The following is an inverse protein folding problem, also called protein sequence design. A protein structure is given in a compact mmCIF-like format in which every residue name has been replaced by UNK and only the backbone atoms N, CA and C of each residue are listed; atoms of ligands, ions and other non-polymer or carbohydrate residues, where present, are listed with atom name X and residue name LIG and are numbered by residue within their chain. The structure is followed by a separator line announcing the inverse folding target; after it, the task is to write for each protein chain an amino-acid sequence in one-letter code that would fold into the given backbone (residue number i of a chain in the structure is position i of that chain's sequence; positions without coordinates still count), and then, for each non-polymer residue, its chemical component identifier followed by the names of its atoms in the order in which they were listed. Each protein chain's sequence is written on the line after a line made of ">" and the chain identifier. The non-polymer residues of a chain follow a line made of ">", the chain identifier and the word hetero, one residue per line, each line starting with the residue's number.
data_IF_685402215926
#
_entry.id   IF_685402215926
#
_cell.length_a   1.000
_cell.length_b   1.000
_cell.length_c   1.000
_cell.angle_alpha   90.00
_cell.angle_beta   90.00
_cell.angle_gamma   90.00
#
_symmetry.space_group_name_H-M   'P 1'
#
loop_
_entity.id
_entity.type
_entity.pdbx_description
1 polymer ?
#
# COMPACT_ATOMS: atom_id res chain seq x y z
N UNK A 1 -13.38 -1.07 -14.33
CA UNK A 1 -14.61 -2.01 -14.95
C UNK A 1 -15.50 -1.69 -15.75
N UNK A 2 -15.79 -2.47 -16.52
CA UNK A 2 -17.04 -1.98 -17.88
C UNK A 2 -17.97 -2.74 -17.24
N UNK A 3 -18.99 -1.69 -16.93
CA UNK A 3 -20.51 -1.83 -16.48
C UNK A 3 -21.32 -2.13 -17.74
N UNK A 4 -22.11 -3.00 -18.38
CA UNK A 4 -23.13 -3.38 -18.91
C UNK A 4 -24.37 -3.74 -18.80
N UNK A 5 -24.48 -4.74 -18.07
CA UNK A 5 -26.09 -5.06 -18.14
C UNK A 5 -25.95 -5.10 -16.68
N UNK A 6 -24.68 -4.48 -15.56
CA UNK A 6 -25.15 -4.03 -14.08
C UNK A 6 -25.78 -5.14 -13.32
N UNK A 7 -25.81 -6.71 -13.56
CA UNK A 7 -26.28 -7.79 -12.97
C UNK A 7 -25.24 -8.62 -12.04
N UNK A 8 -24.25 -8.57 -12.82
CA UNK A 8 -23.01 -8.79 -11.89
C UNK A 8 -22.53 -7.97 -10.80
N UNK A 9 -22.91 -6.39 -10.86
CA UNK A 9 -21.95 -5.45 -10.13
C UNK A 9 -22.88 -4.99 -8.88
N UNK A 10 -22.29 -5.28 -7.69
CA UNK A 10 -23.27 -4.76 -6.55
C UNK A 10 -23.06 -3.07 -6.50
N UNK A 11 -23.79 -2.54 -6.19
CA UNK A 11 -23.77 -0.82 -5.85
C UNK A 11 -22.80 -0.22 -5.18
N UNK A 12 -22.58 -0.97 -4.07
CA UNK A 12 -22.05 -1.01 -2.78
C UNK A 12 -20.68 -1.36 -2.54
N UNK A 13 -20.19 -2.16 -3.03
CA UNK A 13 -18.99 -3.44 -2.79
C UNK A 13 -17.81 -3.24 -3.77
N UNK A 14 -18.37 -3.03 -4.66
CA UNK A 14 -17.89 -3.03 -6.01
C UNK A 14 -17.41 -1.92 -6.61
N UNK A 15 -15.88 -1.63 -7.06
CA UNK A 15 -15.24 -0.22 -7.77
C UNK A 15 -15.55 -0.20 -8.97
N UNK A 16 -16.65 0.53 -9.27
CA UNK A 16 -16.91 0.89 -10.43
C UNK A 16 -17.01 2.70 -10.76
N UNK A 17 -17.34 3.04 -9.15
CA UNK A 17 -17.05 4.78 -8.90
C UNK A 17 -15.64 4.71 -8.81
N UNK A 18 -15.51 6.25 -9.74
CA UNK A 18 -14.33 6.99 -9.39
C UNK A 18 -13.23 7.17 -8.32
N UNK A 19 -14.75 7.95 -7.11
CA UNK A 19 -14.16 7.76 -5.73
C UNK A 19 -14.35 6.89 -5.08
N UNK A 20 -13.95 5.51 -5.45
CA UNK A 20 -14.36 4.40 -5.19
C UNK A 20 -15.67 3.25 -4.63
N UNK A 21 -15.11 2.91 -3.78
CA UNK A 21 -16.58 1.97 -2.76
C UNK A 21 -17.39 2.57 -2.21
N UNK A 22 -18.44 2.81 -2.65
CA UNK A 22 -19.50 3.88 -1.95
C UNK A 22 -19.75 3.24 -0.73
N UNK A 23 -20.15 2.06 -0.68
CA UNK A 23 -20.05 1.70 1.39
C UNK A 23 -18.82 2.27 2.37
N UNK A 24 -17.68 2.52 2.19
CA UNK A 24 -16.67 2.96 2.09
C UNK A 24 -16.85 4.62 2.32
N UNK A 25 -17.52 5.50 1.71
CA UNK A 25 -18.18 6.89 1.69
C UNK A 25 -19.56 7.02 2.68
N UNK A 26 -20.42 6.27 1.90
CA UNK A 26 -21.90 6.75 2.90
C UNK A 26 -21.54 5.83 4.24
N UNK A 27 -20.66 4.37 4.36
CA UNK A 27 -21.16 4.24 5.37
C UNK A 27 -22.18 3.28 5.85
N UNK A 28 -22.48 1.99 6.74
CA UNK A 28 -23.37 1.27 6.84
C UNK A 28 -24.80 2.05 7.23
N UNK A 29 -24.84 3.08 7.64
CA UNK A 29 -25.73 3.81 7.81
C UNK A 29 -26.35 4.22 6.35
N UNK A 30 -25.56 4.82 5.20
CA UNK A 30 -25.77 5.20 4.30
C UNK A 30 -26.71 4.25 3.59
N UNK A 31 -26.52 3.22 3.17
CA UNK A 31 -27.67 1.95 2.70
C UNK A 31 -28.92 2.34 3.33
N UNK A 32 -29.23 2.20 4.33
CA UNK A 32 -30.48 2.40 4.71
C UNK A 32 -31.30 4.15 4.61
N UNK A 33 -30.74 5.40 4.58
CA UNK A 33 -30.74 6.65 4.49
C UNK A 33 -31.05 6.66 2.94
N UNK A 34 -30.11 5.45 1.83
CA UNK A 34 -30.58 5.87 0.59
C UNK A 34 -31.75 4.81 0.02
N UNK A 35 -31.87 3.68 0.93
CA UNK A 35 -33.18 2.64 0.67
C UNK A 35 -32.53 2.11 -0.38
N UNK A 36 -31.22 1.00 -0.29
CA UNK A 36 -30.86 0.60 -0.82
C UNK A 36 -30.24 -0.71 -0.22
N UNK A 37 -30.67 -1.84 -0.49
CA UNK A 37 -30.12 -3.12 -0.21
C UNK A 37 -28.44 -3.38 -0.38
N UNK A 38 -27.99 -3.40 0.81
CA UNK A 38 -26.27 -4.23 0.69
C UNK A 38 -25.96 -4.87 -0.43
N UNK A 39 -26.66 -5.68 -0.47
CA UNK A 39 -26.57 -6.69 -1.58
C UNK A 39 -27.34 -6.23 -2.79
N UNK A 40 -27.86 -4.97 -3.34
CA UNK A 40 -28.34 -4.44 -4.48
C UNK A 40 -27.30 -4.30 -5.23
N UNK A 41 -27.94 -4.79 -6.74
CA UNK A 41 -26.87 -4.90 -8.39
C UNK A 41 -27.71 -3.42 -8.74
N UNK A 42 -26.40 -3.41 -9.80
CA UNK A 42 -26.53 -2.39 -10.49
C UNK A 42 -27.92 -2.14 -11.28
N UNK A 43 -27.87 -3.05 -12.14
CA UNK A 43 -29.45 -3.23 -12.40
C UNK A 43 -30.90 -3.38 -11.75
N UNK A 44 -30.33 -3.11 -10.35
CA UNK A 44 -31.55 -3.06 -9.43
C UNK A 44 -32.28 -1.85 -9.31
N UNK A 45 -31.04 -0.97 -9.14
CA UNK A 45 -30.65 0.76 -8.48
C UNK A 45 -31.48 1.68 -10.01
N UNK A 46 -30.76 1.03 -11.05
CA UNK A 46 -30.86 1.84 -12.29
C UNK A 46 -31.59 1.53 -13.04
N UNK A 47 -32.75 2.04 -13.44
CA UNK A 47 -33.23 1.35 -14.40
C UNK A 47 -33.92 2.72 -15.07
N UNK A 48 -34.31 1.89 -16.32
CA UNK A 48 -35.03 2.91 -17.46
C UNK A 48 -33.64 4.32 -17.59
N UNK A 49 -32.42 4.67 -17.50
CA UNK A 49 -31.81 5.91 -17.30
C UNK A 49 -31.95 6.57 -16.23
N UNK A 50 -32.46 5.94 -15.33
CA UNK A 50 -32.78 6.96 -14.10
C UNK A 50 -32.50 6.03 -12.82
N UNK A 51 -31.77 6.72 -11.87
CA UNK A 51 -31.34 6.38 -10.49
C UNK A 51 -32.21 6.51 -9.29
N UNK A 52 -32.44 5.33 -9.42
CA UNK A 52 -33.74 5.02 -7.93
C UNK A 52 -33.12 5.03 -6.42
N UNK A 53 -32.74 6.42 -6.13
CA UNK A 53 -32.52 7.37 -4.62
C UNK A 53 -34.03 7.18 -3.63
N UNK A 54 -33.67 6.80 -2.61
CA UNK A 54 -34.59 7.32 -1.44
C UNK A 54 -34.01 9.13 -1.42
N UNK A 55 -35.05 9.67 -0.99
CA UNK A 55 -34.66 10.85 -0.56
C UNK A 55 -34.13 11.20 0.85
N UNK A 56 -32.82 11.71 0.74
CA UNK A 56 -32.02 11.85 2.09
C UNK A 56 -32.16 13.38 2.57
N UNK A 57 -32.03 14.30 3.74
CA UNK A 57 -31.49 14.85 4.18
C UNK A 57 -30.35 15.73 4.57
N UNK A 58 -29.42 14.14 4.34
CA UNK A 58 -28.12 14.46 4.55
C UNK A 58 -27.33 15.04 3.48
N UNK A 59 -26.47 15.86 3.23
CA UNK A 59 -26.30 17.01 2.66
C UNK A 59 -24.71 15.93 1.90
N UNK A 60 -23.98 15.31 3.04
CA UNK A 60 -23.08 14.62 2.24
C UNK A 60 -23.20 13.28 0.68
N UNK A 61 -24.70 13.08 1.55
CA UNK A 61 -25.22 11.88 0.90
C UNK A 61 -26.02 12.23 -0.13
N UNK A 62 -26.37 13.71 -0.64
CA UNK A 62 -26.83 14.51 -1.51
C UNK A 62 -25.90 14.70 -2.88
N UNK A 63 -24.52 15.35 -2.34
CA UNK A 63 -23.58 15.08 -3.21
C UNK A 63 -22.83 14.61 -3.91
N UNK A 64 -23.33 12.94 -2.91
CA UNK A 64 -22.59 11.82 -3.56
C UNK A 64 -23.72 11.21 -4.16
N UNK A 65 -25.02 11.47 -4.52
CA UNK A 65 -26.11 11.35 -5.46
C UNK A 65 -25.65 11.90 -6.64
N UNK A 66 -25.40 13.19 -6.24
CA UNK A 66 -25.37 13.72 -7.64
C UNK A 66 -23.69 13.53 -8.53
N UNK A 67 -22.82 13.11 -7.68
CA UNK A 67 -21.63 13.03 -8.29
C UNK A 67 -22.16 11.66 -9.09
N UNK A 68 -22.59 10.81 -8.88
CA UNK A 68 -23.24 9.09 -9.32
C UNK A 68 -24.59 9.57 -10.53
N UNK A 69 -25.10 10.68 -10.49
CA UNK A 69 -25.83 11.12 -12.13
C UNK A 69 -25.18 11.89 -12.98
N UNK A 70 -23.77 11.95 -12.38
CA UNK A 70 -23.15 12.70 -13.42
C UNK A 70 -22.61 12.01 -14.06
N UNK A 71 -22.40 10.97 -13.77
CA UNK A 71 -21.46 9.70 -14.71
C UNK A 71 -22.82 9.02 -15.45
N UNK A 72 -21.94 8.97 -17.20
CA UNK A 72 -22.82 8.67 -18.13
C UNK A 72 -22.88 7.27 -18.12
N UNK A 73 -23.60 6.39 -17.21
CA UNK A 73 -23.78 4.95 -17.40
C UNK A 73 -25.50 4.57 -18.33
N UNK A 74 -24.79 3.50 -19.28
CA UNK A 74 -25.73 3.51 -20.48
C UNK A 74 -25.65 1.43 -19.87
N UNK A 75 -26.63 1.05 -19.54
CA UNK A 75 -27.13 -0.27 -19.32
C UNK A 75 -27.20 -0.71 -20.86
N UNK A 76 -26.57 -1.92 -20.96
CA UNK A 76 -26.91 -2.86 -22.30
C UNK A 76 -27.36 -4.23 -21.72
N UNK A 77 -29.01 -4.14 -22.08
CA UNK A 77 -28.58 -5.42 -21.54
C UNK A 77 -28.59 -7.18 -21.69
N UNK A 78 -27.96 -7.12 -23.01
CA UNK A 78 -27.61 -8.39 -23.36
C UNK A 78 -26.01 -8.53 -23.57
N UNK A 79 -25.24 -7.58 -23.03
CA UNK A 79 -23.67 -8.02 -22.50
C UNK A 79 -23.49 -8.38 -20.96
N UNK A 80 -22.63 -9.03 -20.50
CA UNK A 80 -22.70 -9.37 -19.36
C UNK A 80 -21.20 -8.38 -18.90
N UNK A 81 -21.45 -8.12 -17.60
CA UNK A 81 -20.41 -6.89 -16.98
C UNK A 81 -19.01 -7.99 -17.29
N UNK A 82 -18.34 -6.97 -17.63
CA UNK A 82 -16.70 -7.04 -17.37
C UNK A 82 -15.70 -6.57 -16.57
N UNK A 83 -15.11 -7.50 -15.95
CA UNK A 83 -13.46 -7.13 -15.25
C UNK A 83 -12.53 -6.74 -15.67
N UNK A 84 -11.85 -5.41 -15.52
CA UNK A 84 -11.10 -5.41 -16.50
C UNK A 84 -9.83 -4.84 -15.70
N UNK A 85 -8.72 -5.72 -15.73
CA UNK A 85 -7.09 -5.26 -15.04
C UNK A 85 -6.63 -3.69 -15.44
N UNK A 86 -6.18 -2.90 -14.35
CA UNK A 86 -5.64 -1.75 -14.82
C UNK A 86 -4.32 -1.86 -15.36
N UNK A 87 -4.23 -1.88 -16.24
CA UNK A 87 -2.82 -2.07 -17.05
C UNK A 87 -1.55 -0.94 -17.55
N UNK A 88 -1.76 0.31 -16.34
CA UNK A 88 -1.18 1.86 -16.49
C UNK A 88 -1.54 2.51 -15.72
N UNK A 89 -1.64 4.06 -16.32
CA UNK A 89 -2.58 5.14 -15.67
C UNK A 89 -3.59 5.58 -15.87
N UNK A 90 -3.78 5.22 -17.19
CA UNK A 90 -5.28 5.06 -17.70
C UNK A 90 -6.24 4.07 -18.30
N UNK A 91 -4.93 2.99 -18.88
CA UNK A 91 -5.46 1.75 -19.46
C UNK A 91 -5.73 0.74 -19.14
N UNK A 92 -7.03 0.18 -19.63
CA UNK A 92 -7.48 -0.99 -18.66
C UNK A 92 -7.06 -2.05 -19.89
N UNK A 93 -6.97 -3.53 -18.70
CA UNK A 93 -6.85 -4.91 -19.98
C UNK A 93 -7.60 -6.01 -19.61
N UNK A 94 -8.07 -6.57 -20.44
CA UNK A 94 -8.73 -8.00 -19.77
C UNK A 94 -7.95 -9.02 -19.38
N UNK A 95 -6.25 -8.87 -19.83
CA UNK A 95 -5.27 -9.52 -19.30
C UNK A 95 -4.64 -9.36 -18.16
N UNK A 96 -4.45 -9.88 -17.07
CA UNK A 96 -3.60 -10.04 -15.77
C UNK A 96 -2.07 -9.51 -15.83
N UNK A 97 -1.71 -8.41 -15.78
CA UNK A 97 -0.05 -8.26 -15.93
C UNK A 97 0.95 -7.83 -14.61
N UNK A 98 1.53 -8.92 -14.32
CA UNK A 98 2.41 -8.35 -12.92
C UNK A 98 2.91 -7.63 -12.52
N UNK A 99 3.82 -6.98 -13.57
CA UNK A 99 4.42 -6.05 -13.75
C UNK A 99 3.97 -4.64 -13.39
N UNK A 100 2.83 -4.34 -14.29
CA UNK A 100 1.98 -3.31 -14.07
C UNK A 100 1.27 -3.33 -13.21
N UNK A 101 0.74 -4.29 -12.56
CA UNK A 101 0.11 -4.36 -11.19
C UNK A 101 0.73 -3.82 -10.18
N UNK A 102 2.00 -4.45 -9.85
CA UNK A 102 3.38 -4.10 -9.59
C UNK A 102 3.84 -2.82 -9.28
N UNK A 103 3.75 -1.64 -10.25
CA UNK A 103 4.02 -0.96 -10.51
C UNK A 103 2.69 -0.06 -10.04
N UNK A 104 1.41 -0.07 -10.13
CA UNK A 104 0.39 0.38 -10.01
C UNK A 104 0.21 0.30 -8.46
N UNK A 105 0.69 -0.77 -7.67
CA UNK A 105 0.32 -0.84 -5.85
C UNK A 105 1.26 0.04 -5.32
N UNK A 106 2.54 -0.14 -5.89
CA UNK A 106 3.74 0.77 -5.13
C UNK A 106 3.84 2.05 -5.44
N UNK A 107 4.12 2.31 -4.14
CA UNK A 107 4.64 3.91 -4.12
C UNK A 107 6.27 3.74 -4.83
N UNK A 108 6.03 4.40 -6.17
CA UNK A 108 7.74 4.35 -6.20
C UNK A 108 8.36 5.92 -5.77
N UNK A 109 9.55 5.43 -4.79
CA UNK A 109 10.23 6.60 -3.93
C UNK A 109 11.45 6.53 -5.17
N UNK A 110 12.18 7.65 -4.58
CA UNK A 110 13.41 8.57 -5.68
C UNK A 110 13.92 6.93 -5.32
N UNK A 111 15.39 7.03 -6.11
CA UNK A 111 16.72 5.86 -5.80
C UNK A 111 17.54 6.88 -5.22
N UNK A 112 16.81 6.38 -3.90
CA UNK A 112 18.38 7.03 -3.12
C UNK A 112 20.07 6.33 -3.68
N UNK A 113 20.99 7.77 -3.64
CA UNK A 113 22.33 7.10 -4.16
C UNK A 113 23.10 5.43 -3.74
N UNK A 114 22.48 5.64 -2.22
CA UNK A 114 23.29 4.28 -1.63
C UNK A 114 22.37 3.16 -2.12
N UNK A 115 21.21 3.00 -2.35
CA UNK A 115 20.78 1.90 -3.04
C UNK A 115 22.16 0.76 -3.85
N UNK A 116 22.59 1.67 -4.97
CA UNK A 116 23.89 1.22 -5.81
C UNK A 116 24.80 0.77 -4.80
N UNK A 117 25.25 1.09 -4.14
CA UNK A 117 25.91 0.31 -3.08
C UNK A 117 26.27 -0.99 -2.66
N UNK A 118 24.58 -0.99 -1.73
CA UNK A 118 24.21 -1.90 -1.01
C UNK A 118 23.37 -2.89 -2.10
N UNK A 119 23.52 -2.84 -3.52
CA UNK A 119 22.32 -4.06 -4.27
C UNK A 119 23.25 -3.80 -5.46
N UNK A 120 24.63 -4.24 -5.75
CA UNK A 120 25.64 -4.51 -6.40
C UNK A 120 26.11 -6.03 -6.79
N UNK A 121 25.48 -6.10 -8.43
CA UNK A 121 25.32 -7.74 -9.21
C UNK A 121 26.95 -8.40 -8.73
N UNK A 122 27.63 -8.17 -7.77
CA UNK A 122 28.66 -9.24 -7.66
C UNK A 122 28.59 -9.11 -5.93
N UNK A 123 27.43 -9.02 -4.98
CA UNK A 123 27.78 -8.35 -3.68
C UNK A 123 26.62 -10.23 -3.49
N UNK A 124 27.31 -10.91 -1.95
CA UNK A 124 26.36 -11.91 -1.55
C UNK A 124 25.43 -10.85 -0.94
N UNK A 125 23.94 -11.80 -1.31
CA UNK A 125 22.92 -10.95 -0.53
C UNK A 125 22.85 -10.78 0.70
N UNK A 126 22.74 -11.71 1.78
CA UNK A 126 23.24 -11.93 3.29
C UNK A 126 23.69 -10.40 3.51
N UNK A 127 25.01 -10.07 2.69
CA UNK A 127 25.45 -8.93 3.22
C UNK A 127 24.99 -7.30 3.10
N UNK A 128 24.60 -7.46 1.73
CA UNK A 128 23.43 -6.54 1.25
C UNK A 128 22.52 -5.81 2.28
N UNK A 129 21.25 -7.04 2.49
CA UNK A 129 20.77 -7.60 3.32
C UNK A 129 20.90 -6.90 4.91
N UNK A 130 21.86 -6.97 5.34
CA UNK A 130 21.94 -6.92 6.70
C UNK A 130 22.72 -5.42 6.57
N UNK A 131 23.18 -5.11 5.72
CA UNK A 131 23.49 -3.44 5.75
C UNK A 131 22.16 -3.10 5.40
N UNK A 132 21.28 -3.01 4.43
CA UNK A 132 20.61 -2.51 4.36
C UNK A 132 19.53 -2.47 5.82
N UNK A 133 19.57 -3.34 6.44
CA UNK A 133 19.19 -3.20 8.00
C UNK A 133 19.42 -2.07 8.19
N UNK A 134 20.87 -2.30 8.73
CA UNK A 134 21.61 -1.22 9.33
C UNK A 134 21.40 0.12 9.01
N UNK A 135 21.30 0.61 7.34
CA UNK A 135 21.12 1.66 7.44
C UNK A 135 19.83 2.62 7.56
N UNK A 136 18.86 1.40 7.58
CA UNK A 136 17.47 1.38 8.08
C UNK A 136 17.47 1.89 9.69
N UNK A 137 18.40 1.56 10.36
CA UNK A 137 18.41 1.22 11.59
C UNK A 137 17.02 0.58 12.01
N UNK A 138 16.94 -0.50 11.40
CA UNK A 138 16.25 -1.74 11.39
C UNK A 138 16.89 -3.00 12.27
N UNK A 139 18.39 -3.40 12.75
CA UNK A 139 18.81 -4.35 13.42
C UNK A 139 18.35 -3.77 14.82
N UNK A 140 18.18 -4.95 15.18
CA UNK A 140 18.09 -4.89 16.92
C UNK A 140 19.61 -5.20 17.29
N UNK A 141 20.03 -3.26 17.39
CA UNK A 141 21.77 -3.11 18.15
C UNK A 141 21.01 -2.76 19.32
N UNK A 142 21.91 -3.56 20.62
CA UNK A 142 21.51 -2.87 21.64
C UNK A 142 20.97 -1.60 22.20
N UNK A 143 20.99 -0.80 21.34
CA UNK A 143 20.70 0.78 21.64
C UNK A 143 19.10 1.17 21.68
N UNK A 144 18.67 0.32 20.64
CA UNK A 144 16.82 -0.08 20.60
C UNK A 144 16.31 -1.21 21.82
N UNK A 145 17.29 -2.06 22.32
CA UNK A 145 16.98 -3.07 22.86
C UNK A 145 16.49 -2.11 24.50
N UNK A 146 17.75 -1.30 24.94
CA UNK A 146 18.21 -0.62 25.81
C UNK A 146 16.46 0.71 26.16
N UNK A 147 15.90 1.01 24.98
CA UNK A 147 14.61 1.91 25.08
C UNK A 147 13.66 0.92 25.28
N UNK A 148 13.57 -0.16 25.16
CA UNK A 148 12.41 -1.33 25.22
C UNK A 148 12.75 -1.59 26.92
N UNK A 149 13.55 -0.96 27.86
CA UNK A 149 13.58 -1.75 28.64
C UNK A 149 14.45 -3.09 28.84
N UNK A 150 15.12 -3.53 28.19
CA UNK A 150 16.31 -4.69 28.26
C UNK A 150 17.25 -4.60 28.05
N UNK A 151 17.95 -4.34 29.24
CA UNK A 151 19.40 -3.90 29.56
C UNK A 151 20.74 -5.30 29.15
N UNK A 152 21.08 -4.68 28.00
CA UNK A 152 22.63 -5.21 27.35
C UNK A 152 23.59 -5.15 28.06
N UNK A 153 24.14 -5.95 29.16
CA UNK A 153 25.56 -5.43 29.96
C UNK A 153 26.47 -6.38 29.12
N UNK A 154 27.05 -5.13 28.55
CA UNK A 154 28.57 -5.47 28.24
C UNK A 154 29.34 -6.10 28.89
N UNK A 155 29.82 -7.55 28.73
CA UNK A 155 30.64 -8.39 29.41
C UNK A 155 32.10 -7.60 29.16
N UNK A 156 32.48 -6.70 28.54
CA UNK A 156 33.57 -6.78 28.45
C UNK A 156 34.28 -5.89 29.25
N UNK A 157 34.66 -6.18 30.81
CA UNK A 157 35.65 -6.00 31.36
C UNK A 157 36.19 -6.80 31.80
N UNK A 158 37.05 -8.11 31.22
CA UNK A 158 37.92 -9.13 31.91
C UNK A 158 37.93 -10.47 31.02
N UNK A 159 39.18 -10.66 30.61
CA UNK A 159 39.99 -12.28 30.15
C UNK A 159 39.10 -12.93 29.12
N UNK A 160 40.15 -13.57 28.49
CA UNK A 160 39.63 -13.71 27.31
C UNK A 160 39.31 -15.69 26.97
N UNK A 161 38.85 -15.94 26.15
CA UNK A 161 38.30 -17.26 26.04
C UNK A 161 36.99 -17.11 24.43
N UNK A 162 37.82 -17.54 23.67
CA UNK A 162 37.31 -17.36 22.47
C UNK A 162 36.39 -18.53 22.37
N UNK A 163 34.75 -17.75 22.03
CA UNK A 163 33.45 -18.44 21.76
C UNK A 163 32.69 -18.13 20.87
N UNK A 164 32.51 -18.59 20.12
CA UNK A 164 32.10 -18.41 18.59
C UNK A 164 30.88 -18.14 18.60
N UNK A 165 30.31 -17.65 19.50
CA UNK A 165 28.84 -16.65 19.72
C UNK A 165 29.39 -15.01 20.35
N UNK A 166 30.48 -15.12 20.96
CA UNK A 166 30.38 -13.70 21.55
C UNK A 166 30.71 -12.90 19.85
N UNK A 167 31.20 -13.37 18.86
CA UNK A 167 31.78 -12.92 17.50
C UNK A 167 30.87 -11.78 16.74
N UNK A 168 29.47 -12.62 16.90
CA UNK A 168 27.85 -12.20 16.66
C UNK A 168 27.78 -10.88 17.35
N UNK A 169 28.31 -10.85 18.60
CA UNK A 169 28.00 -9.55 19.10
C UNK A 169 29.35 -8.77 18.81
N UNK A 170 30.82 -8.84 18.84
CA UNK A 170 31.32 -7.45 18.39
C UNK A 170 31.16 -7.20 16.76
N UNK A 171 31.29 -8.03 16.10
CA UNK A 171 30.57 -8.04 14.93
C UNK A 171 29.35 -6.53 14.56
N UNK A 172 28.56 -6.68 15.52
CA UNK A 172 26.52 -5.81 16.10
C UNK A 172 27.44 -4.38 16.28
N UNK A 173 28.87 -4.85 17.07
CA UNK A 173 28.96 -3.27 17.30
C UNK A 173 30.16 -2.59 16.29
N UNK A 174 30.44 -2.79 15.96
CA UNK A 174 31.81 -2.74 14.34
C UNK A 174 30.96 -2.40 13.15
N UNK A 175 29.75 -3.42 12.91
CA UNK A 175 28.47 -2.93 12.31
C UNK A 175 27.54 -1.88 12.27
N UNK A 176 27.29 -1.36 13.68
CA UNK A 176 26.78 0.00 14.17
C UNK A 176 27.84 1.03 14.13
N UNK A 177 29.46 1.03 14.26
CA UNK A 177 29.82 2.22 14.11
C UNK A 177 30.12 2.50 12.58
N UNK A 178 30.46 1.12 11.57
CA UNK A 178 30.46 1.58 10.21
C UNK A 178 29.15 1.92 9.44
N UNK A 179 27.79 1.49 10.22
CA UNK A 179 26.27 2.20 9.97
C UNK A 179 26.32 3.30 10.65
N UNK A 180 27.06 4.02 11.19
CA UNK A 180 27.04 5.28 11.54
C UNK A 180 27.81 6.37 11.03
N UNK A 181 29.13 5.56 10.59
CA UNK A 181 30.08 6.36 9.58
C UNK A 181 29.59 6.21 8.21
N UNK A 182 29.33 5.70 7.53
CA UNK A 182 28.17 5.71 6.36
C UNK A 182 27.52 6.46 6.94
N UNK A 183 26.16 6.31 7.33
CA UNK A 183 24.71 7.45 7.45
C UNK A 183 25.82 8.81 7.68
N UNK A 184 26.65 9.17 8.17
CA UNK A 184 27.84 10.39 8.09
C UNK A 184 28.08 10.87 7.03
N UNK A 185 28.58 9.73 6.14
CA UNK A 185 29.37 9.83 4.28
C UNK A 185 27.82 9.73 3.73
N UNK A 186 26.89 9.36 4.27
CA UNK A 186 25.26 9.47 3.19
C UNK A 186 24.36 10.56 3.01
N UNK A 187 24.71 11.19 4.56
CA UNK A 187 23.95 11.96 4.99
C UNK A 187 24.65 13.74 4.92
N UNK A 188 25.66 13.46 4.52
CA UNK A 188 26.33 14.73 4.81
C UNK A 188 26.99 14.67 3.24
N UNK A 189 26.09 14.97 2.02
CA UNK A 189 26.36 15.91 1.08
C UNK A 189 26.79 17.38 1.31
N UNK A 190 27.00 18.57 0.61
CA UNK A 190 27.44 19.83 1.08
C UNK A 190 26.54 20.59 1.87
N UNK A 191 26.10 20.97 2.82
CA UNK A 191 25.69 22.38 3.08
C UNK A 191 25.72 23.50 2.35
N UNK A 192 25.32 23.47 1.00
CA UNK A 192 25.16 25.32 0.89
C UNK A 192 24.07 25.41 1.47
#
# INVERSE_FOLDING_TARGET
>A
MKIQNGCSVRFWTDLWHPKGRLIDLAGEIGTQKLGIGRSARICDVFVDGEWRFRRCRDHFLQDLVHDIRELPLILTANVSDGVLWRDGDDTYSSRFNSKNTWSNIRKKKDQVMWSRLIWFQQGVPRFAFITWLAVRDRLSTGHRSLQWGQAQYCLYQGEPDLNPRSSILCLSVHIHTLAQSCRKLIWQGPRS
#
